data_IF_752724018948
#
_entry.id   IF_752724018948
#
_cell.length_a   1.000
_cell.length_b   1.000
_cell.length_c   1.000
_cell.angle_alpha   90.00
_cell.angle_beta   90.00
_cell.angle_gamma   90.00
#
_symmetry.space_group_name_H-M   'P 1'
#
loop_
_entity.id
_entity.type
_entity.pdbx_description
1 polymer ?
#
# COMPACT_ATOMS: atom_id res chain seq x y z
N UNK A 1 34.41 4.49 38.20
CA UNK A 1 32.55 4.77 37.94
C UNK A 1 31.64 3.80 38.92
N UNK A 2 31.05 4.80 39.25
CA UNK A 2 30.24 4.29 40.48
C UNK A 2 29.04 3.17 39.44
N UNK A 3 28.12 2.54 40.16
CA UNK A 3 27.12 1.33 39.33
C UNK A 3 25.97 2.68 38.68
N UNK A 4 25.97 3.87 39.52
CA UNK A 4 24.86 4.69 39.21
C UNK A 4 25.26 5.37 37.35
N UNK A 5 26.54 5.29 37.38
CA UNK A 5 26.87 6.14 36.31
C UNK A 5 26.60 4.95 35.21
N UNK A 6 27.13 3.95 35.32
CA UNK A 6 27.14 2.47 34.41
C UNK A 6 25.52 2.33 34.24
N UNK A 7 24.97 2.45 34.85
CA UNK A 7 23.24 2.64 34.67
C UNK A 7 22.94 3.65 34.11
N UNK A 8 23.22 4.69 34.25
CA UNK A 8 22.40 6.11 33.49
C UNK A 8 23.40 5.79 31.68
N UNK A 9 24.25 5.60 31.69
CA UNK A 9 24.90 5.12 30.21
C UNK A 9 24.27 4.66 30.07
N UNK A 10 24.30 3.01 30.06
CA UNK A 10 23.09 2.16 29.57
C UNK A 10 21.97 2.71 28.85
N UNK A 11 21.37 3.30 30.14
CA UNK A 11 19.80 3.97 30.09
C UNK A 11 19.90 4.64 28.66
N UNK A 12 20.74 5.98 28.78
CA UNK A 12 21.44 6.89 27.34
C UNK A 12 21.39 6.04 26.04
N UNK A 13 22.10 5.00 26.72
CA UNK A 13 22.47 4.25 24.84
C UNK A 13 21.24 3.31 24.70
N UNK A 14 20.48 3.05 25.44
CA UNK A 14 18.65 2.34 25.46
C UNK A 14 18.34 3.32 24.21
N UNK A 15 18.19 4.60 24.94
CA UNK A 15 16.95 5.82 24.74
C UNK A 15 17.64 6.53 23.40
N UNK A 16 19.38 6.08 23.00
CA UNK A 16 19.12 6.94 21.81
C UNK A 16 19.07 5.82 20.74
N UNK A 17 19.36 4.27 21.03
CA UNK A 17 19.12 3.08 20.29
C UNK A 17 17.53 3.17 19.38
N UNK A 18 16.35 3.88 20.16
CA UNK A 18 15.50 3.99 20.00
C UNK A 18 15.29 4.81 18.07
N UNK A 19 15.76 4.50 17.18
CA UNK A 19 15.62 5.17 16.34
C UNK A 19 14.49 4.75 15.49
N UNK A 20 13.30 5.83 15.26
CA UNK A 20 11.85 5.12 14.85
C UNK A 20 12.28 4.95 13.46
N UNK A 21 12.34 4.67 12.66
CA UNK A 21 12.77 3.98 11.31
C UNK A 21 11.37 4.16 10.74
N UNK A 22 10.71 5.40 10.29
CA UNK A 22 9.90 6.03 9.17
C UNK A 22 9.83 5.01 8.13
N UNK A 23 9.35 4.50 7.50
CA UNK A 23 9.13 3.74 6.49
C UNK A 23 9.25 4.53 4.88
N UNK A 24 10.12 4.97 4.37
CA UNK A 24 10.13 6.16 2.97
C UNK A 24 8.77 5.39 1.74
N UNK A 25 8.19 5.69 1.71
CA UNK A 25 7.25 5.59 0.70
C UNK A 25 8.09 6.20 -1.18
N UNK A 26 7.61 5.47 -1.95
CA UNK A 26 8.15 5.45 -3.55
C UNK A 26 6.70 5.82 -3.88
N UNK A 27 7.34 6.36 -5.54
CA UNK A 27 6.04 6.25 -6.46
C UNK A 27 6.70 5.16 -7.28
N UNK A 28 5.41 5.05 -8.40
CA UNK A 28 5.72 3.96 -9.41
C UNK A 28 6.80 4.19 -10.27
N UNK A 29 7.44 5.61 -10.74
CA UNK A 29 8.64 5.74 -11.01
C UNK A 29 9.76 6.12 -9.81
N UNK A 30 9.33 5.49 -8.98
CA UNK A 30 10.82 4.88 -7.94
C UNK A 30 11.58 6.42 -7.36
N UNK A 31 10.44 7.80 -7.56
CA UNK A 31 10.57 8.87 -6.77
C UNK A 31 9.83 8.72 -5.57
N UNK A 32 11.03 9.41 -4.28
CA UNK A 32 10.70 9.67 -2.99
C UNK A 32 9.75 10.52 -2.87
N UNK A 33 8.68 9.91 -1.99
CA UNK A 33 7.59 11.29 -1.39
C UNK A 33 7.89 11.38 -0.15
N UNK A 34 8.35 13.09 0.01
CA UNK A 34 8.75 13.84 1.02
C UNK A 34 7.48 14.43 1.24
N UNK A 35 6.85 13.68 2.46
CA UNK A 35 5.70 14.23 2.92
C UNK A 35 5.24 13.18 4.08
N UNK A 36 5.21 14.33 5.32
CA UNK A 36 5.18 13.59 6.91
C UNK A 36 3.32 13.49 6.67
N UNK A 37 2.81 13.13 5.83
CA UNK A 37 1.55 12.64 5.82
C UNK A 37 1.01 11.52 5.06
N UNK A 38 2.37 11.34 4.29
CA UNK A 38 2.17 9.46 4.14
C UNK A 38 2.70 8.69 4.80
N UNK A 39 2.32 7.55 5.15
CA UNK A 39 2.94 6.41 5.76
C UNK A 39 2.32 4.92 5.16
N UNK A 40 3.08 3.75 5.91
CA UNK A 40 2.96 2.30 5.44
C UNK A 40 1.18 2.35 6.31
N UNK A 41 0.78 1.32 5.29
CA UNK A 41 -0.88 0.99 5.63
C UNK A 41 -0.75 -0.02 7.52
N UNK A 42 0.73 -0.69 7.42
CA UNK A 42 0.80 -1.56 8.44
C UNK A 42 2.20 -1.35 9.29
N UNK A 43 2.62 -1.54 10.28
CA UNK A 43 4.15 -1.21 10.81
C UNK A 43 4.57 -2.86 10.95
N UNK A 44 3.25 -3.65 11.10
CA UNK A 44 3.97 -5.44 10.94
C UNK A 44 4.84 -5.53 10.16
N UNK A 45 6.09 -5.90 9.66
CA UNK A 45 6.02 -6.27 8.60
C UNK A 45 5.79 -7.83 7.80
N UNK A 46 5.20 -8.72 8.78
CA UNK A 46 4.31 -9.76 8.37
C UNK A 46 3.05 -9.21 7.65
N UNK A 47 2.58 -8.44 7.85
CA UNK A 47 1.22 -8.00 7.30
C UNK A 47 2.08 -7.59 5.90
N UNK A 48 1.13 -8.06 4.29
CA UNK A 48 1.51 -7.66 3.37
C UNK A 48 1.16 -5.88 2.97
N UNK A 49 0.17 -5.34 3.90
CA UNK A 49 -0.23 -3.75 3.60
C UNK A 49 1.25 -2.97 4.46
N UNK A 50 2.27 -3.37 4.71
CA UNK A 50 3.54 -2.61 5.09
C UNK A 50 3.84 -2.13 3.87
N UNK A 51 3.68 -3.06 2.78
CA UNK A 51 4.62 -2.54 1.50
C UNK A 51 3.17 -1.46 0.76
N UNK A 52 2.05 -1.18 1.51
CA UNK A 52 1.28 -0.11 0.77
C UNK A 52 1.68 1.01 1.56
N UNK A 53 1.39 2.20 1.24
CA UNK A 53 1.68 3.45 1.31
C UNK A 53 0.68 4.54 1.25
N UNK A 54 -0.18 4.88 2.18
CA UNK A 54 -1.53 5.58 1.61
C UNK A 54 -1.38 7.21 2.76
N UNK A 55 -1.88 7.97 2.89
CA UNK A 55 -1.84 9.09 3.55
C UNK A 55 -2.50 9.05 4.60
N UNK A 56 -2.14 8.23 5.39
CA UNK A 56 -2.71 7.76 6.70
C UNK A 56 -2.27 8.59 8.34
N UNK A 57 -1.55 9.49 7.57
CA UNK A 57 -0.58 10.70 8.44
C UNK A 57 -1.04 12.03 8.51
N UNK A 58 -2.18 12.15 7.88
CA UNK A 58 -2.90 13.48 7.61
C UNK A 58 -3.90 13.69 9.30
N UNK A 59 -4.03 14.83 9.61
CA UNK A 59 -4.38 15.68 11.18
C UNK A 59 -5.98 14.94 11.13
N UNK A 60 -6.81 15.12 10.17
CA UNK A 60 -8.39 15.06 10.22
C UNK A 60 -9.00 13.34 9.69
N UNK A 61 -9.50 13.04 10.49
CA UNK A 61 -10.45 11.61 10.17
C UNK A 61 -10.95 11.47 8.73
N UNK A 62 -11.18 10.34 8.53
CA UNK A 62 -12.10 9.96 7.40
C UNK A 62 -13.72 10.71 7.69
N UNK A 63 -14.04 11.49 6.92
CA UNK A 63 -15.71 12.26 6.85
C UNK A 63 -16.08 13.33 7.99
N UNK A 64 -14.49 14.30 8.09
CA UNK A 64 -14.89 15.04 8.83
C UNK A 64 -14.18 15.98 8.12
N UNK A 65 -13.99 16.34 7.20
CA UNK A 65 -13.34 17.99 6.69
C UNK A 65 -13.77 17.63 5.02
N UNK A 66 -14.47 18.71 4.62
CA UNK A 66 -14.44 19.46 2.90
C UNK A 66 -13.00 19.31 2.32
N UNK A 67 -11.68 19.03 2.72
CA UNK A 67 -10.96 19.33 1.70
C UNK A 67 -10.43 18.07 2.04
N UNK A 68 -10.15 17.33 1.08
CA UNK A 68 -9.52 15.88 0.71
C UNK A 68 -8.37 15.39 1.67
N UNK A 69 -7.20 16.64 0.85
CA UNK A 69 -5.98 16.68 1.13
C UNK A 69 -5.80 16.66 2.64
N UNK A 70 -6.35 16.59 3.79
CA UNK A 70 -6.44 17.35 5.04
C UNK A 70 -6.94 15.68 6.06
N UNK A 71 -7.46 14.70 5.24
CA UNK A 71 -8.45 13.38 5.54
C UNK A 71 -6.85 12.19 5.16
N UNK A 72 -7.29 11.68 6.57
CA UNK A 72 -6.62 10.34 6.70
C UNK A 72 -7.15 9.41 5.94
N UNK A 73 -6.48 9.13 5.01
CA UNK A 73 -6.94 7.69 4.20
C UNK A 73 -7.45 6.26 5.17
N UNK A 74 -8.09 5.22 4.86
CA UNK A 74 -8.00 4.66 5.97
C UNK A 74 -7.85 3.40 4.48
N UNK A 75 -6.96 2.29 4.76
CA UNK A 75 -5.83 1.07 4.16
C UNK A 75 -7.24 0.26 4.26
N UNK A 76 -7.10 -0.27 2.96
CA UNK A 76 -7.98 -1.11 2.22
C UNK A 76 -7.16 -2.50 2.27
N UNK A 77 -7.83 -3.74 2.51
CA UNK A 77 -7.63 -5.19 2.78
C UNK A 77 -6.76 -5.52 0.87
N UNK A 78 -7.36 -5.29 -0.10
CA UNK A 78 -6.68 -5.46 -0.96
C UNK A 78 -5.75 -4.40 -1.39
N UNK A 79 -5.16 -3.17 -0.64
CA UNK A 79 -4.09 -2.64 -1.07
C UNK A 79 -4.55 -1.40 -1.39
N UNK A 80 -5.60 -1.20 -1.54
CA UNK A 80 -5.97 0.38 -1.99
C UNK A 80 -5.89 1.30 -0.67
N UNK A 81 -6.26 2.85 -1.09
CA UNK A 81 -6.32 3.78 -0.05
C UNK A 81 -7.76 3.98 -0.50
N UNK A 82 -8.67 4.52 0.92
CA UNK A 82 -9.89 4.75 0.50
C UNK A 82 -9.88 6.12 0.77
N UNK A 83 -10.36 7.20 0.83
CA UNK A 83 -10.46 8.68 1.11
C UNK A 83 -12.23 8.84 1.04
N UNK A 84 -12.22 9.36 2.45
CA UNK A 84 -13.94 9.46 2.55
C UNK A 84 -13.70 11.28 2.88
N UNK A 85 -13.98 11.77 1.91
CA UNK A 85 -14.56 13.67 2.14
C UNK A 85 -16.05 13.56 2.57
N UNK A 86 -16.00 15.26 3.02
CA UNK A 86 -17.54 15.15 3.65
C UNK A 86 -18.00 16.46 2.44
N UNK A 87 -18.95 16.37 1.91
CA UNK A 87 -19.09 17.56 0.95
C UNK A 87 -19.44 18.95 1.47
N UNK A 88 -19.61 20.11 1.04
CA UNK A 88 -20.25 21.41 1.41
C UNK A 88 -22.02 20.78 2.18
N UNK A 89 -22.74 20.04 1.26
CA UNK A 89 -23.86 19.45 1.52
C UNK A 89 -23.90 18.84 2.56
N UNK A 90 -22.70 17.97 3.26
CA UNK A 90 -22.76 17.00 4.44
C UNK A 90 -22.72 15.69 4.03
N UNK A 91 -22.84 15.47 2.41
CA UNK A 91 -22.54 14.08 1.86
C UNK A 91 -21.47 13.92 2.02
N UNK A 92 -21.23 12.43 2.14
CA UNK A 92 -20.15 11.87 1.95
C UNK A 92 -19.24 11.65 0.53
N UNK A 93 -18.60 12.19 0.24
CA UNK A 93 -17.65 11.77 -0.75
C UNK A 93 -16.80 10.50 -1.09
N UNK A 94 -16.67 9.46 -1.67
CA UNK A 94 -15.89 7.71 -1.53
C UNK A 94 -15.08 8.47 -2.94
N UNK A 95 -13.61 8.35 -2.42
CA UNK A 95 -12.50 8.18 -3.12
C UNK A 95 -11.41 6.58 -2.73
N UNK A 96 -11.06 5.84 -4.10
CA UNK A 96 -10.12 4.51 -4.05
C UNK A 96 -9.14 5.45 -4.83
N UNK A 97 -8.12 4.84 -4.44
CA UNK A 97 -6.21 5.08 -5.31
C UNK A 97 -5.61 3.99 -4.75
N UNK A 98 -5.18 4.05 -6.52
CA UNK A 98 -3.70 3.06 -5.82
C UNK A 98 -2.64 4.45 -5.87
N UNK A 99 -2.01 4.32 -4.55
CA UNK A 99 -0.85 5.36 -4.06
C UNK A 99 0.33 5.11 -3.95
N UNK A 100 0.85 4.58 -3.10
CA UNK A 100 2.47 4.73 -2.63
C UNK A 100 3.29 3.29 -2.47
N UNK A 101 4.14 2.89 -2.44
CA UNK A 101 4.95 1.46 -2.06
C UNK A 101 6.02 2.03 -0.86
N UNK A 102 6.20 1.30 -0.35
CA UNK A 102 7.80 0.79 0.53
C UNK A 102 8.64 0.60 0.09
N UNK A 103 8.74 -0.05 -1.11
CA UNK A 103 9.88 -0.33 -1.96
C UNK A 103 9.98 0.61 -3.23
N UNK A 104 11.45 1.06 -3.55
CA UNK A 104 11.42 2.01 -4.52
C UNK A 104 11.25 1.05 -5.45
N UNK A 105 11.48 -0.07 -5.68
CA UNK A 105 11.56 -0.66 -6.88
C UNK A 105 10.25 -1.77 -7.17
N UNK A 106 9.34 -0.83 -7.74
CA UNK A 106 7.65 -1.27 -7.79
C UNK A 106 7.58 -2.60 -9.01
N UNK A 107 8.77 -3.55 -9.77
CA UNK A 107 9.20 -4.49 -10.40
C UNK A 107 8.76 -5.44 -10.05
N UNK A 108 9.39 -6.05 -8.57
CA UNK A 108 9.56 -6.82 -7.79
C UNK A 108 8.27 -7.23 -6.58
N UNK A 109 7.24 -6.96 -7.60
CA UNK A 109 6.04 -7.30 -7.32
C UNK A 109 5.66 -7.40 -5.50
N UNK A 110 6.08 -6.71 -4.98
CA UNK A 110 6.05 -6.27 -3.32
C UNK A 110 4.90 -5.11 -3.71
N UNK A 111 4.78 -4.10 -4.65
CA UNK A 111 3.67 -3.17 -4.77
C UNK A 111 2.35 -3.66 -5.07
N UNK A 112 1.96 -2.76 -5.90
CA UNK A 112 0.55 -2.83 -6.75
C UNK A 112 1.51 -2.59 -8.15
N UNK A 113 2.15 -3.67 -8.69
CA UNK A 113 2.79 -3.29 -9.92
C UNK A 113 1.80 -3.63 -10.76
N UNK A 114 1.55 -3.06 -12.20
CA UNK A 114 0.91 -3.34 -13.58
C UNK A 114 -0.53 -3.01 -13.11
N UNK A 115 -1.24 -2.51 -11.92
CA UNK A 115 -2.34 -1.55 -11.44
C UNK A 115 -2.23 -0.33 -11.88
N UNK A 116 -2.85 0.04 -12.40
CA UNK A 116 -3.35 1.71 -13.36
C UNK A 116 -1.72 2.29 -13.02
N UNK A 117 -0.61 1.19 -13.35
CA UNK A 117 0.54 1.94 -13.64
C UNK A 117 0.71 2.93 -15.11
N UNK A 118 0.37 2.75 -16.04
CA UNK A 118 0.39 3.45 -17.39
C UNK A 118 -0.97 4.05 -17.36
N UNK A 119 -1.41 4.58 -17.03
CA UNK A 119 -2.77 5.63 -17.08
C UNK A 119 -2.38 7.41 -17.32
N UNK A 120 -1.73 7.83 -16.78
CA UNK A 120 -1.26 9.41 -17.17
C UNK A 120 0.76 9.76 -17.14
N UNK A 121 1.18 10.45 -18.48
CA UNK A 121 2.34 10.80 -18.19
C UNK A 121 1.92 12.23 -17.52
N UNK A 122 2.81 11.98 -16.55
CA UNK A 122 3.29 13.01 -15.51
C UNK A 122 2.42 13.00 -14.72
N UNK A 123 1.48 11.91 -14.19
CA UNK A 123 1.48 11.85 -12.59
C UNK A 123 1.93 10.94 -11.95
N UNK A 124 3.20 10.80 -11.47
CA UNK A 124 3.85 9.95 -10.61
C UNK A 124 3.74 9.72 -8.95
N UNK A 125 2.28 9.24 -9.13
CA UNK A 125 1.31 9.43 -7.93
C UNK A 125 0.35 8.36 -7.64
N UNK A 126 -0.28 8.86 -6.31
CA UNK A 126 -2.11 8.29 -6.41
C UNK A 126 -2.92 8.47 -7.58
N UNK A 127 -2.91 7.07 -8.36
CA UNK A 127 -3.88 7.08 -8.95
C UNK A 127 -4.92 7.03 -8.86
N UNK A 128 -6.36 7.32 -9.41
CA UNK A 128 -7.63 6.68 -8.76
C UNK A 128 -8.25 5.63 -9.55
N UNK A 129 -9.02 4.82 -8.82
CA UNK A 129 -9.79 3.37 -9.26
C UNK A 129 -11.08 3.42 -9.26
N UNK A 130 -12.08 3.13 -9.39
CA UNK A 130 -13.61 3.22 -9.53
C UNK A 130 -13.64 1.69 -9.36
N UNK A 131 -14.55 1.44 -8.45
CA UNK A 131 -15.06 -0.75 -8.05
C UNK A 131 -16.29 -0.30 -9.24
N UNK A 132 -15.99 -1.52 -10.11
CA UNK A 132 -17.33 -1.72 -11.12
C UNK A 132 -18.15 -2.18 -10.24
N UNK A 133 -18.35 -2.84 -8.93
CA UNK A 133 -20.11 -3.14 -8.52
C UNK A 133 -20.22 -1.94 -7.84
N UNK A 134 -19.24 -0.80 -7.64
CA UNK A 134 -19.88 0.00 -6.81
C UNK A 134 -19.37 0.19 -5.35
N UNK A 135 -18.62 -0.83 -4.75
CA UNK A 135 -18.34 -0.92 -3.67
C UNK A 135 -16.64 -1.52 -3.23
N UNK A 136 -15.98 -1.49 -2.49
CA UNK A 136 -14.75 -1.58 -2.25
C UNK A 136 -14.21 -2.85 -1.71
N UNK A 137 -15.22 -4.28 -1.69
CA UNK A 137 -15.36 -5.24 -2.45
C UNK A 137 -15.41 -5.67 -3.61
N UNK A 138 -15.17 -4.61 -4.59
CA UNK A 138 -14.99 -4.91 -6.50
C UNK A 138 -13.53 -6.03 -6.36
N UNK A 139 -13.88 -7.20 -7.62
CA UNK A 139 -12.71 -7.66 -7.82
C UNK A 139 -12.60 -6.86 -9.24
N UNK A 140 -13.12 -5.91 -9.90
CA UNK A 140 -12.23 -5.20 -11.35
C UNK A 140 -12.74 -4.13 -10.72
N UNK A 141 -11.49 -3.18 -11.42
CA UNK A 141 -11.54 -1.81 -11.00
C UNK A 141 -11.63 -1.14 -12.24
N UNK A 142 -11.85 0.38 -12.54
CA UNK A 142 -11.61 1.23 -13.71
C UNK A 142 -10.70 1.89 -13.35
N UNK A 143 -9.18 2.05 -13.91
CA UNK A 143 -8.26 2.88 -13.72
C UNK A 143 -8.62 4.46 -14.06
N UNK A 144 -8.71 5.41 -13.39
CA UNK A 144 -9.27 6.57 -13.83
C UNK A 144 -10.20 7.44 -13.18
N UNK A 145 -11.17 8.53 -13.66
CA UNK A 145 -11.57 8.85 -12.97
C UNK A 145 -13.41 8.48 -13.27
N UNK A 146 -13.61 7.51 -14.23
CA UNK A 146 -14.59 7.56 -14.38
C UNK A 146 -14.91 5.67 -14.34
N UNK A 147 -16.04 5.34 -14.58
CA UNK A 147 -16.11 3.70 -15.06
C UNK A 147 -16.76 3.31 -16.22
N UNK A 148 -16.25 3.89 -16.87
CA UNK A 148 -16.74 3.49 -18.33
C UNK A 148 -16.24 2.14 -18.47
N UNK A 149 -14.78 1.42 -18.14
CA UNK A 149 -13.70 0.62 -18.52
C UNK A 149 -15.08 -0.49 -18.05
N UNK A 150 -15.57 -0.27 -17.02
CA UNK A 150 -16.60 -1.89 -16.51
C UNK A 150 -17.74 -1.80 -17.58
N UNK A 151 -18.12 -1.33 -18.37
CA UNK A 151 -19.74 -1.46 -19.45
C UNK A 151 -18.80 -1.63 -20.73
N UNK A 152 -17.79 -0.85 -20.99
CA UNK A 152 -17.39 -0.53 -22.49
C UNK A 152 -16.69 -2.21 -22.77
N UNK A 153 -16.97 -2.66 -24.06
CA UNK A 153 -16.01 -3.22 -25.11
C UNK A 153 -14.22 -2.97 -24.85
N UNK A 154 -13.96 -1.57 -24.62
CA UNK A 154 -13.00 -1.74 -24.49
C UNK A 154 -12.22 -1.54 -22.92
N UNK A 155 -11.50 -2.40 -22.64
CA UNK A 155 -11.31 -3.15 -21.30
C UNK A 155 -9.57 -2.36 -20.71
N UNK A 156 -8.97 -1.26 -21.68
CA UNK A 156 -7.74 -0.93 -21.93
C UNK A 156 -7.15 -0.25 -20.52
N UNK A 157 -8.71 0.47 -19.81
CA UNK A 157 -8.43 0.70 -17.93
C UNK A 157 -9.22 -0.70 -17.26
N UNK A 158 -9.57 -1.51 -17.41
CA UNK A 158 -9.89 -2.28 -16.25
C UNK A 158 -8.60 -3.19 -15.80
N UNK A 159 -8.71 -3.16 -14.76
CA UNK A 159 -8.22 -4.37 -13.58
C UNK A 159 -8.76 -4.99 -12.78
N UNK A 160 -8.11 -6.61 -12.50
CA UNK A 160 -8.80 -7.40 -11.49
C UNK A 160 -7.58 -7.23 -9.92
N UNK A 161 -8.07 -6.82 -8.90
CA UNK A 161 -7.79 -6.60 -7.68
C UNK A 161 -8.40 -8.44 -6.83
N UNK A 162 -6.90 -8.76 -6.63
CA UNK A 162 -7.79 -9.69 -5.33
C UNK A 162 -8.30 -8.83 -3.93
N UNK A 163 -9.34 -10.00 -3.35
CA UNK A 163 -9.86 -9.07 -2.22
C UNK A 163 -8.80 -8.59 -1.12
N UNK A 164 -7.51 -9.35 -1.12
CA UNK A 164 -6.72 -9.42 0.12
C UNK A 164 -5.67 -9.02 -0.75
N UNK A 165 -4.62 -7.97 -0.63
CA UNK A 165 -3.66 -7.94 -1.20
C UNK A 165 -2.56 -8.92 -0.64
N UNK A 166 -1.91 -9.68 -1.47
CA UNK A 166 -1.12 -11.04 -1.10
C UNK A 166 0.56 -10.30 -1.69
N UNK A 167 1.75 -10.34 -1.19
CA UNK A 167 2.88 -10.16 -1.65
C UNK A 167 2.83 -11.44 -2.25
N UNK A 168 3.02 -10.82 -3.83
CA UNK A 168 3.34 -12.51 -4.60
C UNK A 168 4.78 -13.25 -3.51
N UNK A 169 4.43 -14.23 -2.71
CA UNK A 169 5.22 -14.49 -1.89
C UNK A 169 6.81 -14.91 -3.04
N UNK A 170 7.59 -13.96 -2.92
CA UNK A 170 9.03 -14.08 -3.93
C UNK A 170 9.59 -15.54 -3.41
N UNK A 171 9.07 -15.94 -4.43
CA UNK A 171 9.05 -17.77 -3.97
C UNK A 171 10.56 -17.53 -4.03
N UNK A 172 11.60 -17.68 -2.94
CA UNK A 172 12.96 -17.65 -2.98
C UNK A 172 13.37 -19.35 -3.82
N UNK A 173 13.41 -19.00 -5.06
CA UNK A 173 13.81 -20.01 -5.84
C UNK A 173 14.87 -19.66 -5.69
N UNK A 174 15.63 -20.91 -4.39
CA UNK A 174 17.32 -21.12 -4.57
C UNK A 174 17.98 -20.92 -5.83
N UNK A 175 18.63 -20.03 -5.68
CA UNK A 175 19.96 -19.07 -6.40
C UNK A 175 20.29 -20.71 -6.89
N UNK A 176 20.01 -21.14 -8.03
CA UNK A 176 20.71 -22.56 -8.37
C UNK A 176 21.72 -21.85 -8.97
N UNK A 177 22.88 -21.66 -8.20
CA UNK A 177 24.45 -21.64 -8.74
C UNK A 177 24.98 -22.74 -9.88
N UNK A 178 24.30 -22.12 -11.12
CA UNK A 178 25.00 -22.98 -11.93
C UNK A 178 26.55 -22.02 -12.03
N UNK A 179 26.90 -23.74 -11.49
CA UNK A 179 28.00 -23.58 -11.64
C UNK A 179 28.59 -24.24 -13.23
N UNK A 180 28.95 -22.84 -14.23
CA UNK A 180 29.86 -23.17 -15.20
C UNK A 180 30.94 -24.70 -15.36
N UNK A 181 30.14 -25.98 -15.10
CA UNK A 181 31.80 -26.46 -15.57
C UNK A 181 31.78 -26.84 -16.71
N UNK A 182 32.78 -26.00 -17.44
CA UNK A 182 33.66 -26.09 -18.84
C UNK A 182 33.73 -28.04 -18.79
N UNK A 183 32.82 -28.41 -20.03
CA UNK A 183 33.20 -29.72 -20.45
C UNK A 183 32.93 -29.37 -22.13
N UNK A 184 34.20 -28.85 -23.08
CA UNK A 184 34.32 -29.34 -24.04
C UNK A 184 34.45 -30.77 -24.85
N UNK A 185 33.60 -31.04 -26.15
CA UNK A 185 34.10 -31.97 -26.44
C UNK A 185 33.23 -33.10 -27.04
N UNK A 186 32.21 -33.51 -28.02
CA UNK A 186 32.31 -34.88 -28.89
C UNK A 186 30.65 -34.42 -29.70
N UNK A 187 31.23 -35.15 -30.83
CA UNK A 187 30.04 -34.84 -32.30
C UNK A 187 29.48 -35.88 -32.21
N UNK A 188 28.11 -36.05 -32.85
CA UNK A 188 27.51 -37.11 -33.90
C UNK A 188 26.27 -36.79 -34.05
N UNK A 189 25.84 -36.34 -34.85
CA UNK A 189 25.15 -36.30 -36.31
C UNK A 189 24.08 -37.69 -36.40
N UNK A 190 22.86 -37.47 -36.36
CA UNK A 190 22.48 -38.48 -37.15
C UNK A 190 20.74 -37.77 -37.42
N UNK A 191 20.73 -37.76 -38.99
CA UNK A 191 19.25 -37.00 -39.19
C UNK A 191 17.99 -38.07 -39.34
N UNK A 192 16.60 -37.40 -39.36
CA UNK A 192 15.37 -38.55 -40.10
C UNK A 192 14.64 -37.09 -39.71
N UNK A 193 14.41 -36.53 -41.43
CA UNK A 193 13.41 -36.50 -42.20
C UNK A 193 11.97 -36.57 -42.10
N UNK A 194 11.11 -35.57 -42.93
CA UNK A 194 9.73 -36.01 -42.95
C UNK A 194 8.53 -34.48 -42.40
N UNK A 195 8.54 -33.82 -42.94
CA UNK A 195 7.45 -33.51 -44.33
C UNK A 195 5.94 -33.57 -43.68
N UNK A 196 5.15 -32.30 -44.15
CA UNK A 196 4.90 -32.03 -45.49
C UNK A 196 3.66 -30.90 -45.35
N UNK A 197 3.53 -29.70 -46.16
CA UNK A 197 2.59 -28.79 -46.78
C UNK A 197 1.32 -28.51 -46.06
N UNK A 198 1.06 -27.02 -46.21
CA UNK A 198 1.10 -26.23 -47.41
C UNK A 198 0.41 -24.92 -46.88
N UNK A 199 0.09 -23.56 -47.16
CA UNK A 199 0.41 -23.23 -49.01
C UNK A 199 0.20 -21.92 -48.48
N UNK A 200 1.36 -21.32 -49.63
CA UNK A 200 1.44 -19.77 -49.65
C UNK A 200 0.18 -19.36 -50.89
N UNK A 201 -0.06 -17.91 -50.40
CA UNK A 201 -0.55 -17.26 -51.67
C UNK A 201 0.07 -15.44 -51.45
N UNK A 202 0.51 -14.92 -51.76
CA UNK A 202 1.29 -13.69 -52.16
C UNK A 202 0.54 -12.63 -52.59
N UNK A 203 0.61 -11.71 -52.40
CA UNK A 203 1.32 -10.33 -53.29
C UNK A 203 1.62 -9.17 -53.03
N UNK A 204 2.71 -8.67 -53.41
CA UNK A 204 3.07 -6.93 -52.74
C UNK A 204 3.03 -6.33 -53.86
N UNK A 205 3.44 -5.20 -53.49
CA UNK A 205 3.43 -3.73 -53.86
C UNK A 205 4.87 -2.47 -53.41
N UNK A 206 6.11 -2.48 -53.17
CA UNK A 206 6.88 -1.70 -54.01
C UNK A 206 6.52 -0.37 -53.43
N UNK A 207 7.44 0.70 -53.63
CA UNK A 207 8.38 1.06 -52.69
C UNK A 207 8.70 2.45 -53.22
N UNK A 208 10.19 3.53 -51.91
CA UNK A 208 10.93 4.08 -52.41
C UNK A 208 12.34 3.82 -51.28
N UNK A 209 12.97 3.73 -52.42
CA UNK A 209 14.38 4.37 -51.69
C UNK A 209 14.94 5.73 -51.07
N UNK A 210 15.87 5.93 -50.38
CA UNK A 210 16.84 6.89 -50.75
C UNK A 210 17.93 6.18 -49.74
N UNK A 211 19.44 6.07 -50.10
CA UNK A 211 20.54 5.47 -49.91
C UNK A 211 21.23 6.86 -50.12
N UNK A 212 21.91 6.92 -48.66
CA UNK A 212 23.15 8.05 -48.53
C UNK A 212 24.31 7.50 -47.63
N UNK A 213 25.23 7.33 -48.34
CA UNK A 213 26.43 6.41 -48.05
C UNK A 213 27.29 7.56 -47.42
N UNK A 214 28.23 7.76 -46.47
CA UNK A 214 29.47 7.97 -46.00
C UNK A 214 30.02 7.17 -45.14
N UNK A 215 31.31 6.96 -45.30
CA UNK A 215 32.68 6.51 -45.16
C UNK A 215 33.15 6.46 -43.85
N UNK A 216 33.67 5.45 -43.52
CA UNK A 216 34.28 4.96 -42.28
C UNK A 216 35.49 5.78 -41.53
N UNK A 217 36.03 6.37 -40.38
CA UNK A 217 36.99 6.55 -39.95
C UNK A 217 36.85 6.71 -37.81
N UNK A 218 37.89 6.31 -38.18
CA UNK A 218 39.14 6.17 -36.96
C UNK A 218 38.43 5.34 -35.05
N UNK A 219 39.29 4.18 -35.31
CA UNK A 219 39.35 3.31 -33.39
C UNK A 219 40.51 4.45 -32.69
N UNK A 220 39.74 4.65 -31.73
CA UNK A 220 40.57 4.69 -30.37
C UNK A 220 40.86 3.72 -29.51
N UNK A 221 42.00 3.80 -29.52
CA UNK A 221 43.13 2.63 -28.83
C UNK A 221 42.71 2.73 -27.28
N UNK A 222 42.72 1.47 -27.09
CA UNK A 222 42.81 1.39 -25.62
C UNK A 222 43.67 2.19 -24.80
N UNK A 223 43.36 2.70 -23.54
CA UNK A 223 43.76 2.89 -22.56
C UNK A 223 43.57 2.45 -21.83
N UNK A 224 44.26 1.21 -21.06
CA UNK A 224 44.41 0.52 -19.17
C UNK A 224 43.81 1.85 -18.46
N UNK A 225 43.23 1.84 -17.64
CA UNK A 225 43.35 2.51 -16.64
C UNK A 225 43.51 1.78 -15.75
N UNK A 226 44.86 2.41 -14.61
CA UNK A 226 45.46 1.75 -13.56
C UNK A 226 44.19 1.12 -12.71
N UNK A 227 44.29 -0.07 -12.31
CA UNK A 227 43.60 -0.60 -11.00
C UNK A 227 44.40 0.00 -9.76
N UNK A 228 42.91 1.24 -9.26
CA UNK A 228 42.95 1.83 -7.73
C UNK A 228 43.53 0.67 -7.11
N UNK A 229 44.91 1.15 -6.37
CA UNK A 229 45.09 0.46 -5.11
C UNK A 229 44.26 0.21 -4.52
N UNK A 230 44.16 -0.87 -3.48
CA UNK A 230 43.43 -0.79 -2.28
C UNK A 230 43.98 -0.06 -1.21
N UNK A 231 43.09 1.22 -1.25
CA UNK A 231 43.41 2.45 0.25
C UNK A 231 42.26 1.28 1.36
N UNK A 232 43.59 1.18 2.06
CA UNK A 232 43.54 0.50 3.93
C UNK A 232 42.29 1.86 4.52
N UNK A 233 41.37 1.26 4.87
CA UNK A 233 40.37 2.05 5.16
C UNK A 233 40.81 2.58 6.71
N UNK A 234 41.21 3.56 7.13
CA UNK A 234 41.82 4.18 7.94
C UNK A 234 40.74 4.41 8.84
N UNK A 235 40.07 4.11 10.24
CA UNK A 235 38.83 4.53 10.25
C UNK A 235 39.13 6.27 11.49
N UNK A 236 38.37 6.83 10.40
CA UNK A 236 38.38 8.37 10.80
C UNK A 236 37.34 8.80 11.78
N UNK A 237 38.26 8.52 12.38
CA UNK A 237 37.64 8.84 14.31
C UNK A 237 37.20 10.63 13.42
N UNK A 238 36.05 11.02 14.62
CA UNK A 238 35.59 12.35 14.09
C UNK A 238 36.39 13.14 14.52
N UNK A 239 36.42 14.11 13.81
CA UNK A 239 37.22 15.94 14.15
C UNK A 239 37.43 15.95 15.52
N UNK A 240 38.38 16.27 16.24
CA UNK A 240 38.45 16.72 17.77
C UNK A 240 37.15 18.36 17.88
N UNK A 241 36.95 18.86 16.63
CA UNK A 241 35.88 19.60 16.91
C UNK A 241 34.50 19.08 17.30
N UNK A 242 34.00 18.32 16.48
CA UNK A 242 33.09 17.23 16.54
C UNK A 242 32.88 16.78 17.79
N UNK A 243 33.83 16.32 18.44
CA UNK A 243 33.81 15.56 19.73
C UNK A 243 33.31 16.65 20.86
N UNK A 244 34.06 17.86 20.94
CA UNK A 244 33.58 19.19 21.17
C UNK A 244 32.38 19.72 21.56
N UNK A 245 31.84 19.86 20.06
CA UNK A 245 30.60 20.38 19.51
C UNK A 245 29.69 19.67 20.55
N UNK A 246 29.25 18.15 20.38
CA UNK A 246 28.29 17.22 20.61
C UNK A 246 28.41 17.34 22.22
N UNK A 247 29.52 17.26 23.35
CA UNK A 247 29.61 17.28 24.38
C UNK A 247 29.21 18.44 24.98
N UNK A 248 29.03 19.84 24.48
CA UNK A 248 28.49 21.24 25.13
C UNK A 248 27.26 21.21 24.71
N UNK A 249 26.56 20.74 23.55
CA UNK A 249 25.43 20.89 22.93
C UNK A 249 24.54 19.55 24.18
N UNK A 250 24.97 18.60 24.35
CA UNK A 250 24.11 17.52 25.39
C UNK A 250 23.65 18.07 26.69
N UNK A 251 24.73 19.13 27.11
CA UNK A 251 24.55 19.62 29.11
C UNK A 251 23.53 20.66 28.26
N UNK A 252 23.57 21.54 27.85
CA UNK A 252 22.57 22.65 27.04
C UNK A 252 21.16 22.11 27.17
N UNK A 253 21.20 20.84 25.97
CA UNK A 253 19.81 20.55 26.27
C UNK A 253 19.25 19.53 26.81
N UNK A 254 20.03 19.10 28.01
CA UNK A 254 19.62 18.26 29.44
C UNK A 254 18.88 19.63 30.18
N UNK A 255 19.50 20.36 30.03
CA UNK A 255 19.66 21.89 31.34
C UNK A 255 18.11 22.00 30.76
N UNK A 256 18.06 22.19 29.14
CA UNK A 256 16.33 22.49 28.63
C UNK A 256 15.10 21.48 29.20
N UNK A 257 15.38 20.77 28.80
CA UNK A 257 14.58 19.62 29.59
C UNK A 257 14.11 19.28 30.68
N UNK A 258 15.56 19.74 31.63
CA UNK A 258 14.67 19.74 32.48
C UNK A 258 13.53 20.89 33.18
N UNK A 259 14.15 22.04 32.78
CA UNK A 259 13.24 23.12 33.03
C UNK A 259 11.88 23.30 32.44
N UNK A 260 11.63 22.36 30.61
CA UNK A 260 10.75 22.67 30.68
C UNK A 260 9.42 21.33 31.19
N UNK A 261 10.51 20.22 31.35
CA UNK A 261 9.36 19.66 32.62
C UNK A 261 8.72 20.32 33.92
N UNK A 262 9.61 21.16 34.32
CA UNK A 262 9.55 21.95 36.02
C UNK A 262 8.48 22.62 35.27
N UNK A 263 8.08 23.12 33.88
CA UNK A 263 7.43 24.20 33.76
C UNK A 263 6.04 23.87 32.84
N UNK A 264 5.96 22.52 32.62
CA UNK A 264 5.18 21.88 32.50
C UNK A 264 4.10 21.09 33.86
N UNK A 265 5.18 20.44 34.34
CA UNK A 265 4.30 20.01 35.70
C UNK A 265 3.68 21.14 36.08
N UNK A 266 4.36 22.00 36.58
CA UNK A 266 3.91 23.54 36.97
C UNK A 266 2.47 23.87 36.49
N UNK A 267 2.55 24.27 35.16
CA UNK A 267 1.29 24.72 34.45
C UNK A 267 -0.01 23.75 34.33
N UNK A 268 0.31 22.17 34.03
CA UNK A 268 -1.05 21.33 34.85
C UNK A 268 -1.34 21.20 36.26
N UNK A 269 -0.68 21.70 37.42
CA UNK A 269 -1.17 21.95 38.56
C UNK A 269 -1.68 23.64 38.63
N UNK A 270 -1.32 24.28 37.66
CA UNK A 270 -2.62 25.24 37.70
C UNK A 270 -3.85 25.16 36.78
N UNK A 271 -3.76 24.26 36.58
CA UNK A 271 -4.76 24.11 35.46
C UNK A 271 -5.72 22.93 36.18
N UNK A 272 -5.32 22.44 36.94
CA UNK A 272 -6.07 21.39 38.64
C UNK A 272 -6.89 22.61 39.12
N UNK A 273 -5.98 23.66 39.88
CA UNK A 273 -6.36 24.00 40.57
C UNK A 273 -8.06 25.29 40.11
N UNK A 274 -7.41 25.63 38.71
CA UNK A 274 -8.56 26.42 38.21
C UNK A 274 -9.87 25.76 37.51
N UNK A 275 -9.96 24.18 37.49
CA UNK A 275 -10.71 23.18 37.24
C UNK A 275 -11.47 23.00 38.60
N UNK A 276 -10.62 22.92 39.46
CA UNK A 276 -11.72 22.62 40.76
C UNK A 276 -12.23 23.83 40.99
N UNK A 277 -11.61 25.13 41.14
CA UNK A 277 -12.32 26.26 41.39
C UNK A 277 -14.01 26.35 40.48
N UNK A 278 -13.88 26.34 39.23
CA UNK A 278 -14.96 26.28 37.97
C UNK A 278 -16.05 25.08 38.61
N UNK A 279 -15.81 24.05 39.32
CA UNK A 279 -16.41 22.93 39.85
C UNK A 279 -17.75 23.31 40.70
N UNK A 280 -17.18 24.11 41.49
CA UNK A 280 -17.77 24.98 42.84
C UNK A 280 -19.01 25.91 42.51
N UNK A 281 -19.00 26.66 41.63
CA UNK A 281 -19.33 27.61 41.19
C UNK A 281 -20.65 27.31 39.95
N UNK A 282 -20.94 26.24 39.36
CA UNK A 282 -22.10 25.68 38.82
C UNK A 282 -23.20 24.61 38.95
N UNK A 283 -24.02 24.71 40.13
CA UNK A 283 -24.86 23.73 40.36
C UNK A 283 -25.86 23.44 38.95
N UNK A 284 -25.66 22.39 38.32
CA UNK A 284 -26.85 21.82 37.35
C UNK A 284 -26.31 22.07 35.69
N UNK A 285 -25.78 21.84 35.16
CA UNK A 285 -25.82 21.71 33.57
C UNK A 285 -25.48 20.57 33.06
N UNK A 286 -26.43 19.73 32.24
CA UNK A 286 -26.30 18.20 31.68
C UNK A 286 -26.33 18.90 30.28
N UNK A 287 -25.30 18.21 29.44
CA UNK A 287 -24.72 18.26 27.60
C UNK A 287 -26.05 17.07 27.13
N UNK A 288 -26.79 17.35 26.28
CA UNK A 288 -27.55 16.81 25.15
C UNK A 288 -27.87 17.94 24.20
N UNK A 289 -28.12 18.08 22.86
CA UNK A 289 -28.17 16.97 21.84
C UNK A 289 -28.90 17.48 20.52
N UNK A 290 -28.47 17.19 19.45
CA UNK A 290 -29.35 16.94 18.30
C UNK A 290 -29.46 18.54 17.29
N UNK A 291 -28.73 18.24 16.19
CA UNK A 291 -29.64 18.91 14.70
C UNK A 291 -29.19 18.44 13.58
N UNK A 292 -30.48 17.76 12.81
CA UNK A 292 -30.84 16.88 11.94
C UNK A 292 -31.07 18.26 10.91
N UNK A 293 -31.20 17.93 9.41
CA UNK A 293 -31.54 18.73 8.67
C UNK A 293 -31.30 18.79 6.82
N UNK A 294 -32.26 18.53 6.20
CA UNK A 294 -31.93 17.99 4.78
C UNK A 294 -32.05 19.52 3.60
N UNK A 295 -31.67 18.76 2.50
CA UNK A 295 -31.62 19.38 0.83
C UNK A 295 -30.47 19.27 -0.26
N UNK A 296 -30.92 18.17 -0.95
CA UNK A 296 -30.92 17.40 -2.27
C UNK A 296 -29.25 17.67 -3.21
N UNK A 297 -28.76 16.55 -3.51
CA UNK A 297 -27.97 15.88 -4.64
C UNK A 297 -26.63 16.74 -5.12
N UNK A 298 -25.60 16.03 -5.43
CA UNK A 298 -25.23 15.16 -6.89
C UNK A 298 -24.89 13.57 -6.02
N UNK A 299 -25.38 12.58 -6.56
CA UNK A 299 -24.52 11.51 -6.79
C UNK A 299 -24.01 10.92 -5.17
N UNK A 300 -25.07 10.90 -3.87
CA UNK A 300 -24.95 10.31 -2.83
C UNK A 300 -24.85 8.65 -2.96
N UNK A 301 -24.01 7.88 -3.44
CA UNK A 301 -24.19 6.57 -2.60
C UNK A 301 -24.36 6.43 -1.33
N UNK A 302 -25.84 6.24 -0.99
CA UNK A 302 -26.89 5.76 -0.37
C UNK A 302 -25.58 4.54 0.30
N UNK A 303 -24.68 4.83 1.42
CA UNK A 303 -24.05 4.19 2.01
C UNK A 303 -25.26 4.05 3.55
N UNK A 304 -25.36 2.25 3.15
CA UNK A 304 -26.38 1.69 4.37
C UNK A 304 -25.81 2.20 5.70
N UNK A 305 -26.54 2.64 5.98
CA UNK A 305 -26.70 3.29 7.38
C UNK A 305 -27.41 2.00 8.30
N UNK A 306 -26.11 1.43 9.09
CA UNK A 306 -26.45 0.02 10.22
C UNK A 306 -27.74 0.40 10.42
N UNK A 307 -28.49 -0.39 10.92
CA UNK A 307 -29.85 -0.52 11.14
C UNK A 307 -30.01 -0.30 12.63
N UNK A 308 -30.56 1.09 12.71
CA UNK A 308 -30.72 1.58 13.92
C UNK A 308 -31.47 0.56 14.84
N UNK A 309 -30.27 0.36 15.69
CA UNK A 309 -30.62 -0.70 16.71
C UNK A 309 -31.62 0.31 18.23
N UNK A 310 -32.44 1.06 18.01
CA UNK A 310 -33.49 1.28 18.75
C UNK A 310 -34.85 0.69 18.88
N UNK A 311 -35.20 -0.26 18.03
CA UNK A 311 -36.51 -1.70 18.61
C UNK A 311 -36.65 -1.92 19.56
N UNK A 312 -37.40 -1.84 20.64
CA UNK A 312 -37.27 -2.28 22.13
C UNK A 312 -37.04 -3.68 21.59
N UNK A 313 -36.71 -4.33 22.60
CA UNK A 313 -37.10 -6.23 22.67
C UNK A 313 -38.24 -7.11 22.90
N UNK A 314 -38.81 -7.24 21.24
CA UNK A 314 -39.80 -7.73 20.96
C UNK A 314 -39.75 -9.45 21.97
N UNK A 315 -40.45 -9.21 22.61
CA UNK A 315 -40.53 -10.34 23.57
C UNK A 315 -40.88 -11.39 22.93
N UNK A 316 -39.92 -12.28 22.43
CA UNK A 316 -40.21 -13.66 21.72
C UNK A 316 -41.76 -14.64 22.21
N UNK A 317 -42.79 -14.26 21.92
CA UNK A 317 -43.65 -15.34 22.64
C UNK A 317 -43.46 -16.70 21.99
N UNK A 318 -43.59 -17.59 23.19
CA UNK A 318 -43.21 -18.96 23.60
C UNK A 318 -43.36 -19.81 22.39
N UNK A 319 -42.01 -20.55 22.09
CA UNK A 319 -42.18 -21.77 20.86
C UNK A 319 -42.57 -22.99 21.92
N UNK A 320 -43.57 -23.19 21.20
CA UNK A 320 -44.42 -24.33 20.98
C UNK A 320 -43.34 -25.53 20.92
N UNK A 321 -43.69 -26.59 21.38
CA UNK A 321 -42.94 -27.81 22.38
C UNK A 321 -42.35 -28.40 20.68
N UNK A 322 -41.26 -29.11 20.64
CA UNK A 322 -40.64 -29.86 19.48
C UNK A 322 -41.90 -31.32 19.34
N UNK A 323 -42.93 -31.01 18.20
CA UNK A 323 -42.98 -32.59 17.79
C UNK A 323 -42.11 -33.16 17.45
N UNK A 324 -41.94 -34.14 17.01
CA UNK A 324 -40.94 -35.29 17.21
C UNK A 324 -41.33 -35.72 15.67
N UNK A 325 -40.39 -35.92 14.48
CA UNK A 325 -40.53 -36.33 13.95
C UNK A 325 -40.30 -37.83 13.31
N UNK A 326 -41.04 -38.60 12.52
CA UNK A 326 -40.63 -39.98 12.44
C UNK A 326 -39.65 -40.62 11.40
N UNK A 327 -39.24 -41.79 12.32
CA UNK A 327 -37.69 -42.14 11.27
C UNK A 327 -38.00 -42.45 9.79
N UNK A 328 -37.53 -41.49 9.20
CA UNK A 328 -38.05 -42.47 7.51
C UNK A 328 -36.37 -43.11 7.18
N UNK A 329 -36.15 -44.48 6.77
CA UNK A 329 -35.14 -44.73 6.63
C UNK A 329 -34.99 -44.64 4.95
N UNK A 330 -33.85 -44.08 4.58
CA UNK A 330 -33.48 -43.84 2.91
C UNK A 330 -32.49 -45.10 2.17
N UNK A 331 -32.89 -45.80 1.91
CA UNK A 331 -32.95 -47.10 1.21
C UNK A 331 -32.03 -46.48 -0.30
N UNK A 332 -30.24 -46.80 -0.15
CA UNK A 332 -29.67 -46.05 -1.45
C UNK A 332 -29.68 -47.63 -2.31
N UNK A 333 -30.54 -47.49 -3.37
CA UNK A 333 -30.40 -47.98 -4.43
C UNK A 333 -29.35 -46.99 -5.47
N UNK A 334 -28.32 -47.85 -5.84
CA UNK A 334 -27.02 -47.43 -6.98
C UNK A 334 -28.17 -47.99 -8.69
N UNK A 335 -27.48 -46.82 -9.27
CA UNK A 335 -28.15 -46.39 -10.67
C UNK A 335 -26.68 -46.16 -11.03
N UNK A 336 -26.28 -46.36 -12.20
CA UNK A 336 -25.56 -45.71 -12.54
C UNK A 336 -25.55 -45.59 -14.17
N UNK A 337 -25.67 -44.37 -14.78
CA UNK A 337 -25.62 -43.96 -16.18
C UNK A 337 -24.56 -43.45 -16.98
N UNK A 338 -24.03 -44.17 -17.61
CA UNK A 338 -22.83 -43.97 -18.50
C UNK A 338 -23.73 -42.77 -20.12
N UNK A 339 -22.96 -41.85 -20.31
CA UNK A 339 -23.57 -40.91 -20.83
C UNK A 339 -22.27 -40.41 -22.23
N UNK A 340 -22.48 -41.11 -23.39
CA UNK A 340 -21.91 -40.67 -24.71
C UNK A 340 -21.92 -39.48 -25.18
N UNK A 341 -20.84 -38.43 -25.56
CA UNK A 341 -20.96 -37.67 -26.86
C UNK A 341 -20.19 -37.59 -28.13
N UNK A 342 -20.82 -38.42 -29.31
CA UNK A 342 -19.99 -37.74 -30.43
C UNK A 342 -20.59 -36.65 -31.14
N UNK A 343 -19.38 -35.76 -31.69
CA UNK A 343 -19.54 -34.88 -32.16
C UNK A 343 -19.95 -35.42 -34.11
N UNK A 344 -20.66 -34.32 -34.28
CA UNK A 344 -20.90 -34.12 -36.10
C UNK A 344 -20.49 -33.08 -36.54
N UNK A 345 -20.75 -32.66 -37.64
CA UNK A 345 -19.53 -32.48 -39.09
C UNK A 345 -19.47 -30.91 -38.91
#
# INVERSE_FOLDING_TARGET
MSRAMRLLLAFVFLVQCVVFVTATCYAPDGSERTGGDIGPCSNDLSDPLSRICCNVNRPKAPGTSTNASEIRDTCLPNGLCENLSLLKDGSLYLQWGRNFCTSRDWSTGQCMDGICTNTVKGRSGSQRVIPCTGKNTSITWCCGDNDDCCSSDDQSNLVSLSPTFTIAEVVSIPSVTSTISSVSAGLRTTSVISSTEGTSTATPTSASANAVSTAPASSPSNTATPSPAATTAENTGLSKGAKAGIAIGAIAGAILLVALGVWISKALAWRKEAQAAKAQNYPGYYPGSDVEGFGAHPQKYAYYAEVDATSPPVEVLSTPDPVEAPNTEVNFRNGGLSGFFTPKP
#
